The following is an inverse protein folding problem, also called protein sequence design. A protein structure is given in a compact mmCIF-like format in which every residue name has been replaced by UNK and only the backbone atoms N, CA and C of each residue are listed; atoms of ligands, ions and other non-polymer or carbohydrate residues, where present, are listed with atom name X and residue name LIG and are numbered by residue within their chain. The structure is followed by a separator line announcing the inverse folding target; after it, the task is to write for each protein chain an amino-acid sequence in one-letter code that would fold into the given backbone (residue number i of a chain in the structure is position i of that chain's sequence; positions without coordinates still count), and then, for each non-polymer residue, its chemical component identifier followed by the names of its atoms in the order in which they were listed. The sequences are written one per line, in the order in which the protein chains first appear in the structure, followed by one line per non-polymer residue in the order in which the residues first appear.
data_IF_248077338078
#
_entry.id   IF_248077338078
#
_cell.length_a   1.000
_cell.length_b   1.000
_cell.length_c   1.000
_cell.angle_alpha   90.00
_cell.angle_beta   90.00
_cell.angle_gamma   90.00
#
_symmetry.space_group_name_H-M   'P 1'
#
loop_
_entity.id
_entity.type
_entity.pdbx_description
1 polymer ?
#
# COMPACT_ATOMS: atom_id res chain seq x y z
N UNK A 1 10.81 0.82 -8.43
CA UNK A 1 10.28 1.94 -9.10
C UNK A 1 11.13 1.19 -10.15
N UNK A 2 10.70 1.07 -11.31
CA UNK A 2 11.46 0.85 -13.01
C UNK A 2 11.92 1.83 -13.37
N UNK A 3 13.28 2.50 -13.61
CA UNK A 3 13.59 3.31 -13.71
C UNK A 3 14.76 3.87 -14.60
N UNK A 4 15.20 4.29 -15.46
CA UNK A 4 16.75 4.07 -15.63
C UNK A 4 17.55 5.42 -15.14
N UNK A 5 18.24 5.20 -14.03
CA UNK A 5 18.26 6.60 -13.52
C UNK A 5 19.30 7.09 -14.21
N UNK A 6 20.08 7.29 -15.24
CA UNK A 6 20.68 8.20 -15.90
C UNK A 6 19.61 9.08 -17.15
N UNK A 7 18.21 8.58 -17.27
CA UNK A 7 17.43 8.84 -18.19
C UNK A 7 16.39 9.76 -17.02
N UNK A 8 16.57 10.33 -15.90
CA UNK A 8 15.39 10.88 -14.68
C UNK A 8 16.24 12.03 -14.69
N UNK A 9 15.38 13.01 -15.13
CA UNK A 9 15.72 14.94 -14.30
C UNK A 9 14.47 14.90 -13.77
N UNK A 10 14.98 15.49 -12.15
CA UNK A 10 14.13 15.04 -11.25
C UNK A 10 14.00 16.17 -10.49
N UNK A 11 13.51 17.25 -10.01
CA UNK A 11 13.75 18.28 -8.97
C UNK A 11 13.67 17.25 -7.60
N UNK A 12 14.00 18.17 -6.48
CA UNK A 12 14.25 17.86 -5.01
C UNK A 12 13.15 17.65 -4.58
N UNK A 13 11.78 18.04 -5.03
CA UNK A 13 10.74 18.43 -4.48
C UNK A 13 9.66 17.85 -5.33
N UNK A 14 10.21 16.06 -5.41
CA UNK A 14 9.02 15.22 -6.01
C UNK A 14 8.56 13.96 -4.78
N UNK A 15 7.64 13.09 -4.70
CA UNK A 15 7.03 12.12 -4.92
C UNK A 15 6.94 11.11 -5.61
N UNK A 16 7.58 9.75 -5.07
CA UNK A 16 7.59 8.59 -6.08
C UNK A 16 7.51 7.74 -5.59
N UNK A 17 5.78 6.80 -5.21
CA UNK A 17 5.42 5.46 -4.47
C UNK A 17 6.14 4.25 -5.12
N UNK A 18 5.21 3.26 -4.26
CA UNK A 18 5.86 2.03 -4.57
C UNK A 18 5.25 2.20 -6.18
N UNK A 19 5.74 0.67 -6.66
CA UNK A 19 5.44 0.33 -7.63
C UNK A 19 5.35 1.17 -9.24
N UNK A 20 6.02 2.50 -9.04
CA UNK A 20 5.70 3.05 -9.83
C UNK A 20 6.64 2.56 -11.31
N UNK A 21 5.94 2.86 -12.42
CA UNK A 21 6.90 2.67 -13.65
C UNK A 21 6.84 3.78 -14.67
N UNK A 22 7.80 4.28 -14.67
CA UNK A 22 7.66 5.34 -15.37
C UNK A 22 9.39 5.09 -16.24
N UNK A 23 9.48 6.04 -17.14
CA UNK A 23 11.17 5.57 -18.23
C UNK A 23 10.51 4.31 -19.03
N UNK A 24 9.21 3.94 -19.26
CA UNK A 24 9.09 2.52 -19.82
C UNK A 24 9.56 1.87 -21.24
N UNK A 25 10.26 1.02 -20.75
CA UNK A 25 11.08 0.46 -21.97
C UNK A 25 9.76 -0.20 -22.97
N UNK A 26 9.74 0.95 -23.99
CA UNK A 26 8.62 0.24 -25.00
C UNK A 26 9.52 -0.41 -25.94
N UNK A 27 9.07 -1.95 -25.79
CA UNK A 27 9.49 -3.16 -26.46
C UNK A 27 8.66 -2.85 -27.91
N UNK A 28 9.23 -1.48 -28.86
CA UNK A 28 8.88 -2.21 -30.27
C UNK A 28 9.22 -2.57 -31.22
N UNK A 29 9.27 -4.21 -30.50
CA UNK A 29 10.15 -5.25 -31.38
C UNK A 29 11.46 -5.08 -31.07
N UNK A 30 12.75 -5.31 -31.90
CA UNK A 30 14.19 -5.57 -31.86
C UNK A 30 14.53 -4.42 -31.25
N UNK A 31 14.48 -3.20 -30.95
CA UNK A 31 15.01 -2.06 -30.66
C UNK A 31 14.42 -1.73 -29.17
N UNK A 32 15.17 -1.54 -28.03
CA UNK A 32 14.64 -0.98 -26.78
C UNK A 32 14.76 1.03 -26.90
N UNK A 33 13.66 1.24 -27.07
CA UNK A 33 13.29 3.19 -26.97
C UNK A 33 13.64 3.22 -25.20
N UNK A 34 14.82 4.13 -25.17
CA UNK A 34 15.22 4.93 -23.57
C UNK A 34 14.62 6.37 -24.06
N UNK A 35 14.49 7.02 -23.65
CA UNK A 35 13.63 8.27 -23.48
C UNK A 35 14.05 9.29 -22.34
N UNK A 36 14.34 10.76 -22.34
CA UNK A 36 14.56 10.81 -20.25
C UNK A 36 12.71 11.07 -20.38
N UNK A 37 12.63 11.45 -19.07
CA UNK A 37 11.77 11.41 -18.20
C UNK A 37 11.80 12.76 -17.30
N UNK A 38 11.51 14.08 -17.81
CA UNK A 38 11.30 15.27 -16.43
C UNK A 38 10.78 15.29 -15.36
N UNK A 39 10.75 15.53 -14.41
CA UNK A 39 10.00 15.65 -12.91
C UNK A 39 9.95 16.60 -12.37
N UNK A 40 8.93 17.81 -12.51
CA UNK A 40 9.30 19.01 -11.75
C UNK A 40 9.06 19.13 -10.40
N UNK A 41 9.10 20.18 -9.93
CA UNK A 41 8.50 20.22 -8.40
C UNK A 41 7.28 20.23 -8.32
N UNK A 42 6.77 19.36 -6.97
CA UNK A 42 5.78 19.21 -6.61
C UNK A 42 4.78 18.24 -7.36
N UNK A 43 5.83 17.12 -8.30
CA UNK A 43 5.16 16.30 -8.66
C UNK A 43 4.99 14.82 -7.22
N UNK A 44 3.94 14.39 -7.43
CA UNK A 44 3.40 13.25 -6.60
C UNK A 44 2.90 11.86 -7.60
N UNK A 45 4.05 10.95 -7.69
CA UNK A 45 3.25 9.51 -8.10
C UNK A 45 2.87 8.90 -7.08
N UNK A 46 1.54 8.30 -6.90
CA UNK A 46 0.91 7.20 -6.42
C UNK A 46 1.14 6.16 -6.33
N UNK A 47 1.09 4.73 -5.85
CA UNK A 47 1.22 3.49 -6.12
C UNK A 47 0.70 3.14 -7.44
N UNK A 48 2.06 2.35 -7.78
CA UNK A 48 1.21 1.74 -9.49
C UNK A 48 1.31 2.57 -10.51
N UNK A 49 1.84 4.05 -10.44
CA UNK A 49 1.10 4.85 -11.19
C UNK A 49 2.07 4.46 -12.69
N UNK A 50 1.71 5.18 -13.61
CA UNK A 50 2.92 4.65 -15.33
C UNK A 50 2.73 6.23 -15.71
N UNK A 51 3.84 6.28 -16.04
CA UNK A 51 5.14 7.18 -16.59
C UNK A 51 5.72 7.54 -17.53
N UNK A 52 5.08 7.76 -18.51
CA UNK A 52 5.29 7.92 -20.00
C UNK A 52 7.03 8.57 -20.03
N UNK A 53 7.90 8.31 -21.07
CA UNK A 53 9.19 9.13 -21.04
C UNK A 53 8.45 10.80 -21.32
N UNK A 54 9.02 12.22 -21.07
CA UNK A 54 8.99 13.18 -21.87
C UNK A 54 8.72 14.21 -20.41
N UNK A 55 8.69 15.50 -21.09
CA UNK A 55 8.29 16.68 -19.71
C UNK A 55 6.85 16.90 -18.99
N UNK A 56 6.73 15.89 -17.96
CA UNK A 56 5.63 16.50 -17.33
C UNK A 56 5.52 17.52 -16.48
N UNK A 57 4.54 18.01 -16.37
CA UNK A 57 4.06 19.63 -15.93
C UNK A 57 4.05 18.94 -14.29
N UNK A 58 4.43 20.51 -13.46
CA UNK A 58 4.30 20.54 -11.96
C UNK A 58 3.50 20.09 -11.08
N UNK A 59 3.57 20.45 -9.88
CA UNK A 59 2.01 20.38 -8.96
C UNK A 59 1.11 19.62 -9.42
N UNK A 60 1.51 18.72 -10.02
CA UNK A 60 0.77 17.09 -10.30
C UNK A 60 0.71 16.10 -9.29
N UNK A 61 -0.62 15.97 -9.02
CA UNK A 61 -0.57 14.57 -8.14
C UNK A 61 -1.18 13.46 -8.89
N UNK A 62 -0.17 12.37 -9.45
CA UNK A 62 -0.99 10.86 -10.18
C UNK A 62 -1.48 10.23 -9.46
N UNK A 63 -2.56 9.62 -9.26
CA UNK A 63 -3.64 9.10 -8.55
C UNK A 63 -2.73 7.45 -8.92
N UNK A 64 -3.30 6.44 -7.89
CA UNK A 64 -2.81 5.22 -8.11
C UNK A 64 -3.64 4.34 -8.84
N UNK A 65 -2.26 3.85 -9.95
CA UNK A 65 -2.70 2.94 -11.11
C UNK A 65 -3.10 3.84 -12.61
N UNK A 66 -2.48 5.18 -12.10
CA UNK A 66 -3.30 6.15 -13.29
C UNK A 66 -2.09 6.33 -13.87
N UNK A 67 -2.36 6.21 -15.96
CA UNK A 67 -1.10 6.30 -16.45
C UNK A 67 -0.80 8.14 -17.09
N UNK A 68 0.11 8.54 -17.27
CA UNK A 68 0.50 9.89 -17.92
C UNK A 68 0.86 9.52 -19.10
N UNK A 69 1.01 10.59 -19.88
CA UNK A 69 2.11 11.19 -21.07
C UNK A 69 1.93 12.02 -21.45
N UNK A 70 3.32 12.62 -22.59
CA UNK A 70 2.97 13.46 -22.43
C UNK A 70 2.41 14.07 -23.52
N UNK A 71 1.35 13.41 -24.24
CA UNK A 71 0.16 13.50 -25.43
C UNK A 71 -1.09 13.97 -24.72
N UNK A 72 -0.73 13.74 -22.95
CA UNK A 72 -2.41 14.23 -22.31
C UNK A 72 -2.10 15.54 -22.29
N UNK A 73 -1.12 16.75 -22.30
CA UNK A 73 -1.28 17.67 -21.97
C UNK A 73 -0.18 18.54 -23.24
N UNK A 74 -0.58 19.65 -23.28
CA UNK A 74 0.39 20.61 -24.05
C UNK A 74 1.62 21.03 -23.26
N UNK A 75 2.57 21.11 -23.65
CA UNK A 75 4.06 22.14 -22.52
C UNK A 75 3.63 23.18 -22.64
N UNK A 76 3.76 23.71 -21.21
CA UNK A 76 3.55 25.05 -21.40
C UNK A 76 5.22 25.95 -21.16
N UNK A 77 5.20 27.42 -21.39
CA UNK A 77 6.55 27.49 -20.72
C UNK A 77 7.02 27.53 -19.26
N UNK A 78 7.83 27.41 -18.92
CA UNK A 78 8.64 27.43 -17.67
C UNK A 78 8.82 28.48 -16.48
N UNK A 79 7.99 30.11 -17.13
CA UNK A 79 8.15 31.21 -16.24
C UNK A 79 7.29 31.28 -15.79
N UNK A 80 6.44 31.01 -15.09
CA UNK A 80 5.07 30.57 -14.37
C UNK A 80 5.17 29.03 -14.03
N UNK A 81 4.76 28.83 -12.48
CA UNK A 81 4.47 27.83 -11.88
C UNK A 81 3.15 27.32 -12.08
N UNK A 82 3.40 25.70 -12.44
CA UNK A 82 2.37 24.57 -12.96
C UNK A 82 0.84 25.22 -11.99
N UNK A 83 -0.27 25.60 -12.56
CA UNK A 83 -1.50 25.31 -11.65
C UNK A 83 -1.85 23.86 -10.62
N UNK A 84 -1.61 23.34 -9.27
CA UNK A 84 -2.05 22.42 -9.30
C UNK A 84 -2.86 21.56 -9.28
N UNK A 85 -2.96 19.93 -9.86
CA UNK A 85 -3.83 19.02 -10.74
C UNK A 85 -3.74 17.77 -9.84
N UNK A 86 -4.82 16.90 -10.14
CA UNK A 86 -4.64 16.03 -9.27
C UNK A 86 -5.72 14.65 -10.51
N UNK A 87 -4.95 14.01 -11.04
CA UNK A 87 -5.51 13.31 -12.19
C UNK A 87 -5.70 11.59 -11.48
N UNK A 88 -6.25 10.99 -11.52
CA UNK A 88 -7.14 9.38 -11.53
C UNK A 88 -7.68 8.63 -12.30
N UNK A 89 -7.53 7.10 -12.11
CA UNK A 89 -8.01 6.31 -12.75
C UNK A 89 -7.39 5.88 -14.35
N UNK A 90 -8.34 4.86 -14.99
CA UNK A 90 -7.69 4.80 -16.40
C UNK A 90 -8.88 4.44 -17.25
N UNK A 91 -9.14 5.59 -18.49
CA UNK A 91 -8.72 6.79 -18.69
C UNK A 91 -8.51 8.03 -17.29
N UNK A 92 -7.40 8.65 -17.70
CA UNK A 92 -7.00 9.31 -16.65
C UNK A 92 -8.16 10.51 -16.71
N UNK A 93 -8.54 10.99 -15.40
CA UNK A 93 -9.92 11.74 -15.49
C UNK A 93 -8.79 12.97 -14.31
N UNK A 94 -9.09 13.90 -14.42
CA UNK A 94 -9.08 15.43 -13.44
C UNK A 94 -9.73 15.63 -12.50
N UNK A 95 -9.48 14.97 -11.50
CA UNK A 95 -10.00 15.68 -10.07
C UNK A 95 -9.96 17.03 -9.54
N UNK A 96 -10.98 17.52 -8.45
CA UNK A 96 -11.15 18.94 -8.57
C UNK A 96 -9.75 19.20 -7.52
N UNK A 97 -8.99 19.73 -7.88
CA UNK A 97 -7.56 20.08 -6.76
C UNK A 97 -8.20 21.26 -5.92
N UNK A 98 -8.07 20.89 -4.39
CA UNK A 98 -8.26 22.13 -3.57
C UNK A 98 -7.22 23.33 -4.15
N UNK A 99 -7.92 24.47 -4.16
CA UNK A 99 -6.76 25.65 -4.74
C UNK A 99 -6.32 26.28 -3.28
N UNK A 100 -6.11 25.69 -2.43
CA UNK A 100 -5.02 25.88 -1.03
C UNK A 100 -3.63 25.45 -1.51
N UNK A 101 -2.85 26.38 -1.43
CA UNK A 101 -1.36 26.28 -1.79
C UNK A 101 -0.90 25.31 -0.29
N UNK A 102 -0.87 23.95 -1.02
CA UNK A 102 -0.29 23.20 0.23
C UNK A 102 0.66 23.79 0.42
N UNK A 103 0.96 24.87 2.05
CA UNK A 103 2.34 25.32 2.30
C UNK A 103 3.14 24.29 2.12
N UNK A 104 3.95 24.52 1.40
CA UNK A 104 5.63 23.36 1.59
C UNK A 104 5.64 23.20 2.94
N UNK A 105 5.44 22.33 3.48
CA UNK A 105 5.45 21.76 5.18
C UNK A 105 6.34 20.92 4.72
N UNK A 106 8.16 21.48 4.45
CA UNK A 106 9.52 21.29 3.81
C UNK A 106 10.34 21.50 5.06
N UNK A 107 10.02 21.41 6.41
CA UNK A 107 10.91 21.46 7.64
C UNK A 107 11.70 20.34 7.28
N UNK A 108 12.71 21.01 7.22
CA UNK A 108 14.21 20.28 6.56
C UNK A 108 14.37 18.98 8.19
N UNK A 109 14.08 18.12 8.05
CA UNK A 109 13.93 16.85 9.24
C UNK A 109 14.96 17.58 10.10
N UNK A 110 14.64 17.65 11.54
CA UNK A 110 15.46 18.06 12.27
C UNK A 110 16.86 16.40 12.64
N UNK A 111 18.03 17.09 12.89
CA UNK A 111 18.97 15.52 12.97
C UNK A 111 18.47 14.34 13.53
N UNK A 112 17.64 14.26 14.57
CA UNK A 112 16.91 13.35 15.50
C UNK A 112 16.15 12.88 14.55
N UNK A 113 15.38 13.42 14.13
CA UNK A 113 14.38 12.84 12.87
C UNK A 113 14.51 11.70 11.92
N UNK A 114 15.60 12.07 11.80
CA UNK A 114 16.88 12.02 10.33
C UNK A 114 17.57 10.74 10.97
N UNK A 115 17.88 10.54 12.48
CA UNK A 115 18.50 9.66 12.89
C UNK A 115 17.52 8.47 13.25
N UNK A 116 16.48 8.95 13.78
CA UNK A 116 15.52 7.83 13.90
C UNK A 116 14.73 7.29 12.78
N UNK A 117 14.67 8.00 11.60
CA UNK A 117 14.77 7.32 10.31
C UNK A 117 15.96 6.35 9.77
N UNK A 118 17.00 6.60 10.58
CA UNK A 118 18.07 5.92 9.76
C UNK A 118 17.69 4.51 10.81
N UNK A 119 17.34 4.69 12.18
CA UNK A 119 17.28 3.58 13.35
C UNK A 119 16.53 2.79 12.67
N UNK A 120 15.26 3.29 12.41
CA UNK A 120 14.10 2.33 12.14
C UNK A 120 13.94 1.88 10.59
N UNK A 121 14.24 2.34 10.26
CA UNK A 121 13.84 2.12 8.39
C UNK A 121 15.01 1.66 8.08
N UNK A 122 16.42 2.31 7.91
CA UNK A 122 17.79 1.89 7.60
C UNK A 122 17.97 1.02 7.91
N UNK A 123 18.61 0.69 9.66
CA UNK A 123 18.41 -0.41 10.42
C UNK A 123 17.93 -1.78 10.54
N UNK A 124 16.79 -1.15 11.14
CA UNK A 124 16.22 -1.91 11.65
C UNK A 124 14.92 -3.10 10.71
N UNK A 125 14.57 -2.10 9.97
CA UNK A 125 13.99 -2.47 8.65
C UNK A 125 14.65 -3.42 7.50
N UNK A 126 15.58 -2.25 6.74
CA UNK A 126 16.14 -3.03 6.18
C UNK A 126 17.23 -4.16 6.15
N UNK A 127 17.99 -3.96 7.54
CA UNK A 127 18.53 -4.20 7.84
C UNK A 127 18.42 -6.03 8.52
N UNK A 128 17.69 -5.63 10.20
CA UNK A 128 17.52 -6.81 10.91
C UNK A 128 16.31 -7.76 10.36
N UNK A 129 15.08 -7.09 10.01
CA UNK A 129 13.92 -7.70 9.43
C UNK A 129 14.29 -9.05 8.46
N UNK A 130 14.95 -8.70 7.66
CA UNK A 130 15.32 -9.48 7.27
C UNK A 130 15.63 -11.41 7.17
N UNK A 131 17.02 -10.71 8.27
CA UNK A 131 17.71 -12.11 9.34
C UNK A 131 17.06 -12.31 10.54
N UNK A 132 15.87 -11.63 10.97
CA UNK A 132 15.01 -12.16 11.90
C UNK A 132 14.59 -13.55 12.81
N UNK A 133 14.04 -14.03 10.95
CA UNK A 133 13.84 -15.11 11.04
C UNK A 133 14.44 -16.46 11.26
N UNK A 134 15.91 -16.33 10.75
CA UNK A 134 17.08 -17.32 10.68
C UNK A 134 17.90 -17.14 12.01
N UNK A 135 17.74 -15.68 12.77
CA UNK A 135 17.90 -16.06 13.77
C UNK A 135 17.74 -16.29 14.90
N UNK A 136 16.24 -16.44 15.26
CA UNK A 136 15.08 -16.83 15.83
C UNK A 136 14.73 -18.02 15.75
N UNK A 137 14.68 -19.44 14.62
CA UNK A 137 14.59 -20.09 14.29
C UNK A 137 16.20 -21.10 14.91
N UNK A 138 17.40 -20.67 14.36
CA UNK A 138 18.23 -21.16 15.16
C UNK A 138 19.03 -20.56 16.56
N UNK A 139 18.52 -19.71 17.02
CA UNK A 139 18.67 -19.47 18.31
C UNK A 139 17.94 -20.34 19.17
N UNK A 140 16.42 -20.76 18.77
CA UNK A 140 15.67 -21.89 19.27
C UNK A 140 16.44 -23.12 19.63
N UNK A 141 16.36 -23.49 18.27
CA UNK A 141 17.42 -24.48 17.83
C UNK A 141 18.66 -25.02 18.87
N UNK A 142 19.47 -23.99 19.03
CA UNK A 142 20.58 -24.25 19.69
C UNK A 142 20.45 -24.16 20.77
N UNK A 143 19.42 -23.40 21.54
CA UNK A 143 19.11 -23.44 22.80
C UNK A 143 18.53 -24.97 23.63
N UNK A 144 17.31 -25.48 22.66
CA UNK A 144 17.06 -26.21 23.00
C UNK A 144 18.40 -27.85 23.21
N UNK A 145 18.83 -27.54 21.85
CA UNK A 145 20.28 -28.67 22.09
C UNK A 145 20.80 -28.09 23.06
N UNK A 146 21.03 -27.69 23.31
CA UNK A 146 21.97 -26.73 24.92
C UNK A 146 21.00 -27.24 25.99
N UNK A 147 20.14 -27.15 26.30
CA UNK A 147 18.60 -28.00 27.20
C UNK A 147 18.78 -29.38 27.51
N UNK A 148 19.61 -30.11 26.32
CA UNK A 148 19.78 -31.62 26.47
C UNK A 148 19.14 -32.29 25.34
N UNK A 149 17.71 -31.42 24.44
CA UNK A 149 17.60 -32.21 23.63
C UNK A 149 18.08 -32.62 22.81
N UNK A 150 17.91 -34.02 21.86
CA UNK A 150 18.71 -34.75 20.97
C UNK A 150 18.72 -34.03 19.59
N UNK A 151 19.35 -33.80 18.67
CA UNK A 151 18.98 -32.74 17.20
C UNK A 151 17.73 -32.88 16.52
N UNK A 152 17.00 -34.12 16.41
CA UNK A 152 15.90 -34.55 16.12
C UNK A 152 14.85 -33.67 17.00
N UNK A 153 15.01 -34.12 18.51
CA UNK A 153 13.95 -33.65 19.05
C UNK A 153 13.80 -31.83 19.55
N UNK A 154 15.21 -31.64 19.06
CA UNK A 154 15.21 -30.16 19.17
C UNK A 154 14.31 -29.44 17.63
N UNK A 155 15.13 -29.99 16.52
CA UNK A 155 14.63 -29.74 15.36
C UNK A 155 12.74 -29.60 15.53
N UNK A 156 12.19 -31.09 15.96
CA UNK A 156 10.68 -31.38 15.96
C UNK A 156 10.28 -29.65 16.90
N UNK A 157 10.79 -29.90 17.69
CA UNK A 157 10.43 -28.67 18.71
C UNK A 157 10.46 -27.38 18.09
N UNK A 158 11.63 -27.33 17.25
CA UNK A 158 11.82 -26.00 16.33
C UNK A 158 10.90 -25.50 15.72
N UNK A 159 10.23 -26.97 14.57
CA UNK A 159 9.24 -26.60 13.52
C UNK A 159 7.74 -26.58 14.08
N UNK A 160 7.60 -26.50 15.11
CA UNK A 160 5.90 -26.42 15.93
C UNK A 160 6.39 -24.72 16.10
N UNK A 161 7.27 -24.32 17.10
CA UNK A 161 7.18 -23.40 17.75
C UNK A 161 7.22 -22.37 17.26
N UNK A 162 8.20 -22.44 16.14
CA UNK A 162 9.05 -21.31 15.47
C UNK A 162 7.96 -20.60 14.34
N UNK A 163 7.01 -21.36 13.87
CA UNK A 163 5.65 -20.63 13.00
C UNK A 163 4.63 -20.16 13.89
N UNK A 164 4.78 -20.59 15.52
CA UNK A 164 3.76 -19.55 16.34
C UNK A 164 4.36 -18.62 16.92
N UNK A 165 5.48 -18.50 16.92
CA UNK A 165 6.30 -17.13 17.81
C UNK A 165 6.51 -16.18 16.64
N UNK A 166 6.31 -16.65 15.49
CA UNK A 166 6.31 -15.35 14.16
C UNK A 166 5.33 -14.11 14.46
N UNK A 167 4.30 -15.09 14.40
CA UNK A 167 2.79 -14.19 14.41
C UNK A 167 2.97 -13.25 15.51
N UNK A 168 2.93 -13.80 16.90
CA UNK A 168 3.17 -13.26 18.45
C UNK A 168 4.24 -11.97 18.56
N UNK A 169 5.31 -12.19 17.63
CA UNK A 169 6.27 -11.53 17.77
C UNK A 169 5.39 -9.86 16.91
N UNK A 170 5.02 -9.80 15.53
CA UNK A 170 4.36 -9.64 15.01
C UNK A 170 3.26 -8.74 15.47
N UNK A 171 2.54 -9.70 16.24
CA UNK A 171 1.59 -8.49 16.88
C UNK A 171 2.37 -7.76 17.66
N UNK A 172 3.41 -9.01 18.76
CA UNK A 172 3.69 -7.65 19.88
C UNK A 172 4.78 -6.09 19.46
N UNK A 173 4.70 -6.47 18.45
CA UNK A 173 5.67 -5.26 17.88
C UNK A 173 4.37 -4.16 17.18
N UNK A 174 3.48 -4.36 16.39
CA UNK A 174 2.55 -3.71 16.25
C UNK A 174 1.85 -2.67 17.39
N UNK A 175 2.00 -3.85 18.49
CA UNK A 175 1.38 -3.31 19.90
C UNK A 175 2.09 -2.45 20.83
N UNK A 176 3.73 -2.50 20.17
CA UNK A 176 4.30 -1.27 20.78
C UNK A 176 4.71 -0.01 20.35
N UNK A 177 4.65 -0.25 18.84
CA UNK A 177 4.83 0.88 18.04
C UNK A 177 3.75 1.47 17.43
N UNK A 178 2.61 0.70 17.56
CA UNK A 178 1.29 1.38 16.81
C UNK A 178 0.41 1.54 17.76
N UNK A 179 0.08 0.92 18.64
CA UNK A 179 -1.01 0.56 20.01
C UNK A 179 -2.33 0.74 19.23
N UNK A 180 -2.88 0.76 19.98
CA UNK A 180 -4.69 0.69 19.80
C UNK A 180 -5.35 1.69 19.45
N UNK A 181 -4.98 2.25 19.23
CA UNK A 181 -5.81 3.69 19.27
C UNK A 181 -5.64 4.37 17.74
N UNK A 182 -4.16 4.55 17.19
CA UNK A 182 -3.79 5.04 15.80
C UNK A 182 -3.94 4.45 14.78
N UNK A 183 -4.29 4.69 13.39
CA UNK A 183 -4.82 4.18 12.06
C UNK A 183 -6.18 3.82 11.66
N UNK A 184 -6.95 4.00 12.50
CA UNK A 184 -8.42 4.47 12.27
C UNK A 184 -8.71 5.72 11.36
N UNK A 185 -8.45 6.86 11.98
CA UNK A 185 -8.70 8.33 11.25
C UNK A 185 -7.42 8.94 11.45
N UNK A 186 -6.29 8.85 11.30
CA UNK A 186 -5.07 9.56 11.73
C UNK A 186 -4.22 10.18 10.90
N UNK A 187 -3.54 11.14 11.03
CA UNK A 187 -2.59 11.56 10.52
C UNK A 187 -1.14 11.83 10.99
N UNK A 188 -0.05 11.63 10.00
CA UNK A 188 1.31 12.05 10.90
C UNK A 188 1.79 12.41 9.64
N UNK A 189 2.89 13.81 9.64
CA UNK A 189 3.73 14.07 8.90
C UNK A 189 4.81 12.51 8.19
N UNK A 190 4.96 13.13 7.01
CA UNK A 190 6.08 11.95 6.62
C UNK A 190 7.73 11.77 7.20
N UNK A 191 8.36 13.27 7.70
CA UNK A 191 9.31 13.06 8.70
C UNK A 191 8.70 13.14 10.23
N UNK A 192 8.08 12.00 10.39
CA UNK A 192 7.77 11.59 12.12
C UNK A 192 8.54 10.41 12.44
N UNK A 193 8.81 10.53 13.98
CA UNK A 193 8.75 9.43 14.30
C UNK A 193 7.57 8.14 13.92
N UNK A 194 6.26 8.53 14.45
CA UNK A 194 5.17 7.76 14.46
C UNK A 194 5.12 7.26 12.96
N UNK A 195 5.62 8.26 11.63
CA UNK A 195 5.72 7.30 10.50
C UNK A 195 6.70 6.61 10.50
N UNK A 196 7.98 6.50 10.42
CA UNK A 196 8.93 5.53 11.11
C UNK A 196 8.26 4.14 11.69
N UNK A 197 8.18 4.67 12.63
CA UNK A 197 7.47 3.10 13.52
C UNK A 197 6.55 2.28 13.25
N UNK A 198 5.79 2.84 12.44
CA UNK A 198 4.66 2.60 11.71
C UNK A 198 4.71 2.12 10.68
N UNK A 199 5.96 2.28 9.91
CA UNK A 199 6.13 1.44 8.58
C UNK A 199 7.25 0.28 9.00
N UNK A 200 7.87 0.33 10.23
CA UNK A 200 8.76 -0.66 10.88
C UNK A 200 8.02 -1.86 11.08
N UNK A 201 6.69 -1.15 11.88
CA UNK A 201 5.28 -2.33 12.14
C UNK A 201 5.09 -2.89 11.11
N UNK A 202 4.87 -2.55 9.96
CA UNK A 202 3.97 -3.37 8.90
C UNK A 202 5.11 -3.86 7.82
N UNK A 203 6.41 -3.59 7.88
CA UNK A 203 7.49 -4.18 7.21
C UNK A 203 7.84 -5.44 7.77
N UNK A 204 8.05 -5.71 9.67
CA UNK A 204 7.72 -6.84 10.56
C UNK A 204 6.58 -7.33 10.61
N UNK A 205 5.06 -6.97 10.53
CA UNK A 205 4.26 -7.91 9.40
C UNK A 205 4.28 -8.62 8.51
N UNK A 206 4.45 -7.98 7.47
CA UNK A 206 4.67 -8.66 6.02
C UNK A 206 5.85 -9.90 6.40
N UNK A 207 7.07 -9.05 6.79
CA UNK A 207 8.16 -10.55 7.01
C UNK A 207 7.61 -11.96 8.09
N UNK A 208 7.46 -11.04 9.12
CA UNK A 208 6.95 -12.38 10.18
C UNK A 208 5.62 -12.97 9.96
N UNK A 209 4.84 -12.37 9.08
CA UNK A 209 3.16 -13.10 8.77
C UNK A 209 3.45 -13.61 6.94
N UNK A 210 4.38 -13.65 6.55
CA UNK A 210 4.49 -14.22 5.41
C UNK A 210 4.06 -16.15 5.16
N UNK A 211 4.81 -16.65 6.20
CA UNK A 211 4.44 -18.02 5.56
C UNK A 211 3.51 -18.48 6.38
N UNK A 212 3.01 -18.04 7.64
CA UNK A 212 2.02 -17.86 8.54
C UNK A 212 0.42 -17.42 7.45
N UNK A 213 0.63 -16.55 6.59
CA UNK A 213 -0.51 -16.07 6.22
C UNK A 213 -0.73 -16.58 4.92
N UNK A 214 0.59 -17.52 3.95
CA UNK A 214 0.44 -17.98 3.14
C UNK A 214 -0.62 -19.38 3.19
N UNK A 215 -0.31 -19.59 4.47
CA UNK A 215 -0.95 -20.87 4.67
C UNK A 215 -2.58 -21.19 4.64
N UNK A 216 -3.19 -20.08 5.01
CA UNK A 216 -4.62 -19.78 5.80
C UNK A 216 -5.30 -18.55 4.94
N UNK A 217 -4.37 -17.74 3.88
CA UNK A 217 -4.82 -16.77 3.50
C UNK A 217 -6.03 -17.61 2.37
N UNK A 218 -7.28 -16.88 1.94
CA UNK A 218 -8.74 -17.37 1.36
C UNK A 218 -9.38 -18.06 2.51
N UNK A 219 -8.96 -18.61 3.67
CA UNK A 219 -9.94 -18.97 4.81
C UNK A 219 -10.15 -18.25 5.77
N UNK A 220 -11.44 -18.93 6.38
CA UNK A 220 -11.62 -17.84 7.74
C UNK A 220 -11.19 -18.21 9.06
N UNK A 221 -9.98 -18.86 8.72
CA UNK A 221 -8.66 -19.25 9.81
C UNK A 221 -7.93 -17.89 10.24
N UNK A 222 -7.88 -17.06 9.06
CA UNK A 222 -6.72 -15.78 9.37
C UNK A 222 -7.51 -14.16 10.40
N UNK A 223 -8.73 -14.84 10.25
CA UNK A 223 -9.31 -13.58 10.85
C UNK A 223 -9.68 -13.61 12.45
N UNK A 224 -9.30 -14.32 12.94
CA UNK A 224 -9.35 -14.60 14.45
C UNK A 224 -7.88 -13.62 14.91
N UNK A 225 -6.73 -13.87 13.92
CA UNK A 225 -5.56 -13.01 13.95
C UNK A 225 -5.58 -12.05 13.38
N UNK A 226 -6.10 -11.64 12.65
CA UNK A 226 -6.31 -10.39 11.90
C UNK A 226 -7.05 -8.75 12.89
N UNK A 227 -7.96 -9.51 13.57
CA UNK A 227 -8.55 -8.72 14.60
C UNK A 227 -8.00 -8.92 15.77
N UNK A 228 -7.21 -9.73 16.19
CA UNK A 228 -5.89 -9.22 17.66
C UNK A 228 -4.79 -8.15 17.01
N UNK A 229 -4.79 -8.23 15.73
CA UNK A 229 -3.89 -6.41 15.13
C UNK A 229 -4.35 -5.33 14.92
N UNK A 230 -6.44 -5.33 15.38
CA UNK A 230 -7.16 -4.18 15.23
C UNK A 230 -8.14 -4.32 13.81
N UNK A 231 -8.08 -4.98 13.52
CA UNK A 231 -8.82 -5.31 11.92
C UNK A 231 -10.37 -5.40 12.64
N UNK A 232 -11.57 -5.25 11.99
CA UNK A 232 -12.56 -5.48 11.98
C UNK A 232 -13.36 -5.86 11.16
N UNK A 233 -13.27 -7.66 10.94
CA UNK A 233 -13.50 -8.92 9.77
C UNK A 233 -14.76 -9.30 10.53
N UNK A 234 -16.26 -9.63 9.72
CA UNK A 234 -17.33 -9.94 10.08
C UNK A 234 -17.01 -11.68 9.74
N UNK A 235 -18.05 -12.41 10.05
CA UNK A 235 -18.03 -13.86 10.32
C UNK A 235 -17.88 -14.50 8.50
N UNK A 236 -17.40 -15.57 8.57
CA UNK A 236 -17.60 -16.29 7.17
C UNK A 236 -16.64 -15.47 6.19
N UNK A 237 -15.87 -14.10 6.06
CA UNK A 237 -15.50 -13.48 5.24
C UNK A 237 -14.04 -14.25 4.98
N UNK A 238 -13.75 -13.83 3.49
CA UNK A 238 -12.76 -14.73 3.27
C UNK A 238 -11.71 -13.54 2.74
N UNK A 239 -10.20 -13.67 3.15
CA UNK A 239 -9.31 -12.75 2.53
C UNK A 239 -8.70 -13.21 2.01
N UNK A 240 -8.07 -13.37 0.49
CA UNK A 240 -7.02 -13.56 -0.94
C UNK A 240 -5.92 -12.94 -0.37
N UNK A 241 -5.06 -13.34 -1.21
CA UNK A 241 -3.60 -13.27 -1.50
C UNK A 241 -4.06 -12.23 -2.68
N UNK A 242 -2.94 -11.09 -2.21
CA UNK A 242 -2.29 -10.80 -1.34
C UNK A 242 -2.25 -10.13 -0.44
N UNK A 243 -2.51 -10.62 0.94
CA UNK A 243 -3.05 -9.57 2.09
C UNK A 243 -2.24 -8.14 2.51
N UNK A 244 -3.11 -7.88 1.76
CA UNK A 244 -2.37 -5.93 2.43
C UNK A 244 -3.14 -5.05 3.76
N UNK A 245 -3.43 -6.23 4.39
CA UNK A 245 -4.05 -5.93 5.74
C UNK A 245 -3.04 -5.17 6.83
N UNK A 246 -2.11 -4.45 6.99
CA UNK A 246 -1.16 -3.71 7.63
C UNK A 246 -1.96 -2.58 8.42
N UNK A 247 -3.17 -1.76 7.96
CA UNK A 247 -3.12 -0.43 8.47
C UNK A 247 -4.58 -1.20 9.34
N UNK A 248 -4.09 -1.89 9.68
CA UNK A 248 -5.05 -2.79 10.71
C UNK A 248 -6.26 -2.15 11.54
N UNK A 249 -6.07 -0.88 12.06
CA UNK A 249 -7.48 -0.38 12.36
C UNK A 249 -8.25 1.04 11.27
N UNK A 250 -7.31 0.64 10.20
CA UNK A 250 -8.66 0.96 9.07
C UNK A 250 -9.50 0.42 8.59
N UNK A 251 -9.63 -0.96 8.73
CA UNK A 251 -10.17 -2.12 8.27
C UNK A 251 -11.29 -2.19 8.85
N UNK A 252 -12.53 -2.42 8.27
CA UNK A 252 -13.87 -2.92 8.47
C UNK A 252 -14.80 -3.18 7.88
N UNK A 253 -15.00 -4.73 7.71
CA UNK A 253 -15.42 -5.99 6.98
C UNK A 253 -16.51 -6.35 7.16
N UNK A 254 -17.50 -6.26 6.48
CA UNK A 254 -18.80 -7.35 6.98
C UNK A 254 -18.91 -8.40 7.07
N UNK A 255 -19.81 -9.07 7.31
CA UNK A 255 -19.96 -10.74 7.33
C UNK A 255 -19.94 -10.90 5.41
N UNK A 256 -19.84 -12.48 5.51
CA UNK A 256 -19.63 -13.25 4.11
C UNK A 256 -19.20 -12.44 3.16
N UNK A 257 -18.02 -11.78 3.25
CA UNK A 257 -17.33 -11.03 2.08
C UNK A 257 -15.81 -12.09 1.65
N UNK A 258 -16.07 -11.67 0.54
CA UNK A 258 -14.59 -12.00 -0.30
C UNK A 258 -14.03 -11.26 -0.36
N UNK A 259 -12.57 -10.36 -0.53
CA UNK A 259 -11.70 -9.95 -0.73
C UNK A 259 -10.72 -10.48 -1.04
N UNK A 260 -10.53 -9.92 -2.51
CA UNK A 260 -9.17 -10.80 -3.31
C UNK A 260 -8.10 -9.95 -4.37
N UNK A 261 -8.97 -8.47 -3.52
CA UNK A 261 -8.40 -7.00 -4.27
C UNK A 261 -6.78 -6.87 -3.16
N UNK A 262 -6.34 -5.83 -3.92
CA UNK A 262 -5.10 -4.73 -3.31
C UNK A 262 -5.88 -3.56 -2.02
N UNK A 263 -5.67 -3.26 -1.29
CA UNK A 263 -6.09 -2.61 -0.02
C UNK A 263 -4.75 -1.34 -0.10
N UNK A 264 -4.89 -0.31 -0.70
CA UNK A 264 -4.06 1.12 0.10
C UNK A 264 -5.06 1.93 1.17
N UNK A 265 -5.09 1.93 2.21
CA UNK A 265 -5.67 2.49 3.03
C UNK A 265 -5.32 3.88 3.71
N UNK A 266 -3.94 3.88 3.76
CA UNK A 266 -3.22 5.47 3.79
C UNK A 266 -2.91 5.70 2.48
N UNK A 267 -2.31 7.05 2.20
CA UNK A 267 -1.86 7.83 1.04
C UNK A 267 -0.79 8.60 1.42
N UNK A 268 0.27 9.76 0.69
CA UNK A 268 1.19 10.38 1.64
C UNK A 268 1.01 11.96 1.00
N UNK A 269 -0.46 12.22 0.46
CA UNK A 269 -0.50 13.37 -0.17
C UNK A 269 -0.03 14.43 0.76
N UNK A 270 0.46 15.60 -0.21
CA UNK A 270 1.27 16.62 0.87
C UNK A 270 2.43 15.89 1.84
N UNK A 271 2.70 14.97 1.41
CA UNK A 271 3.66 14.49 2.54
C UNK A 271 3.26 14.25 3.63
N UNK A 272 2.26 14.47 3.95
CA UNK A 272 1.30 13.40 5.22
C UNK A 272 1.11 12.38 4.74
N UNK A 273 1.63 11.38 5.92
CA UNK A 273 0.81 10.19 6.28
C UNK A 273 -0.65 10.20 6.35
N UNK A 274 -1.49 10.08 6.19
CA UNK A 274 -3.23 10.20 5.98
C UNK A 274 -3.60 8.88 5.62
N UNK A 275 -4.18 7.98 7.09
CA UNK A 275 -5.51 6.67 7.34
C UNK A 275 -6.53 7.06 7.62
N UNK A 276 -7.11 6.30 7.16
CA UNK A 276 -9.12 6.42 6.41
C UNK A 276 -9.58 5.33 7.01
N UNK A 277 -10.41 5.02 7.66
CA UNK A 277 -11.00 3.91 7.72
C UNK A 277 -12.10 3.65 6.55
N UNK A 278 -12.10 2.44 5.88
CA UNK A 278 -12.89 1.65 4.93
C UNK A 278 -13.64 0.81 5.38
N UNK A 279 -14.96 1.10 4.82
CA UNK A 279 -15.93 0.50 5.37
C UNK A 279 -16.30 -0.58 4.30
N UNK A 280 -16.67 -1.68 4.32
CA UNK A 280 -16.89 -2.96 3.05
C UNK A 280 -18.27 -3.63 3.73
N UNK A 281 -19.25 -3.67 3.47
CA UNK A 281 -20.82 -4.16 3.62
C UNK A 281 -20.72 -5.82 3.56
N UNK A 282 -21.82 -5.90 4.02
CA UNK A 282 -22.30 -7.60 4.18
C UNK A 282 -22.29 -8.10 2.61
N UNK A 283 -21.62 -9.21 2.59
CA UNK A 283 -22.04 -10.28 1.13
C UNK A 283 -21.39 -9.42 -0.16
N UNK A 284 -20.30 -8.68 0.17
CA UNK A 284 -19.42 -7.70 -0.41
C UNK A 284 -18.40 -9.09 -1.15
N UNK A 285 -17.89 -8.50 -2.69
CA UNK A 285 -16.87 -9.31 -2.66
C UNK A 285 -16.25 -8.49 -3.71
N UNK A 286 -15.05 -8.64 -3.51
CA UNK A 286 -13.89 -7.56 -3.98
C UNK A 286 -12.89 -8.14 -5.38
N UNK A 287 -13.05 -8.91 -6.25
CA UNK A 287 -12.30 -9.24 -7.14
C UNK A 287 -10.71 -9.18 -7.20
N UNK A 288 -10.44 -10.43 -7.82
CA UNK A 288 -8.97 -10.34 -7.88
C UNK A 288 -8.07 -9.39 -8.77
N UNK A 289 -7.38 -8.73 -8.45
CA UNK A 289 -6.35 -7.21 -9.33
C UNK A 289 -6.82 -5.91 -9.10
N UNK A 290 -8.31 -5.85 -8.24
CA UNK A 290 -8.72 -4.49 -7.91
C UNK A 290 -8.05 -3.70 -7.02
N UNK A 291 -8.13 -2.46 -6.60
CA UNK A 291 -7.41 -1.69 -5.95
C UNK A 291 -8.99 -0.95 -5.32
N UNK A 292 -8.18 -1.06 -4.01
CA UNK A 292 -9.36 -0.27 -2.98
C UNK A 292 -8.83 0.61 -2.07
N UNK A 293 -8.95 2.16 -2.53
CA UNK A 293 -8.51 2.98 -1.78
C UNK A 293 -8.99 3.40 -0.42
N UNK A 294 -8.36 4.10 0.41
CA UNK A 294 -8.85 4.47 1.95
C UNK A 294 -9.95 5.16 1.94
N UNK A 295 -10.81 5.10 3.19
CA UNK A 295 -11.56 6.04 3.28
C UNK A 295 -13.09 5.50 2.28
N UNK A 296 -13.03 4.64 1.73
CA UNK A 296 -14.48 4.13 0.75
C UNK A 296 -15.24 3.61 1.68
N UNK A 297 -16.98 3.76 1.31
CA UNK A 297 -17.80 3.17 2.01
C UNK A 297 -18.54 2.22 0.69
N UNK A 298 -18.40 0.84 0.92
CA UNK A 298 -18.94 0.09 -0.40
C UNK A 298 -19.82 -0.32 1.04
N UNK A 299 -21.54 -0.21 0.37
CA UNK A 299 -23.22 -0.81 1.11
C UNK A 299 -22.81 -2.70 0.97
N UNK A 300 -24.14 -2.91 1.60
CA UNK A 300 -24.12 -4.79 1.22
C UNK A 300 -24.29 -4.82 0.21
N UNK A 301 -23.98 -6.08 -0.38
CA UNK A 301 -24.27 -6.54 -1.58
C UNK A 301 -23.92 -5.80 -2.83
N UNK A 302 -22.12 -5.68 -2.75
CA UNK A 302 -21.23 -4.23 -3.81
C UNK A 302 -20.57 -6.00 -4.16
N UNK A 303 -20.53 -5.63 -5.67
CA UNK A 303 -19.64 -6.85 -6.09
C UNK A 303 -18.52 -5.82 -7.19
N UNK A 304 -17.22 -5.77 -6.94
CA UNK A 304 -16.69 -4.97 -7.91
C UNK A 304 -15.69 -6.27 -8.46
N UNK A 305 -16.12 -5.52 -10.28
CA UNK A 305 -15.33 -6.50 -11.02
C UNK A 305 -13.42 -6.54 -10.76
N UNK A 306 -12.97 -7.42 -12.15
CA UNK A 306 -11.56 -7.89 -11.38
C UNK A 306 -10.81 -6.16 -11.66
N UNK A 307 -9.71 -6.25 -11.33
CA UNK A 307 -8.87 -5.11 -12.53
C UNK A 307 -9.68 -3.84 -12.15
N UNK A 308 -10.55 -3.64 -11.15
CA UNK A 308 -11.15 -2.44 -10.77
C UNK A 308 -10.42 -1.50 -10.04
N UNK A 309 -10.63 -0.50 -10.08
CA UNK A 309 -9.90 0.75 -9.11
C UNK A 309 -11.40 1.58 -8.17
N UNK A 310 -10.91 1.36 -6.83
CA UNK A 310 -12.17 2.04 -6.33
C UNK A 310 -11.43 3.41 -5.43
N UNK A 311 -11.70 4.07 -6.22
CA UNK A 311 -11.07 5.81 -5.60
C UNK A 311 -11.47 6.17 -4.14
N UNK A 312 -10.34 7.07 -3.78
CA UNK A 312 -10.26 7.44 -2.42
C UNK A 312 -11.50 8.32 -1.98
N UNK A 313 -12.29 7.36 -0.43
CA UNK A 313 -13.23 8.00 -0.06
C UNK A 313 -14.67 7.42 -0.87
N UNK A 314 -14.77 6.78 -2.21
CA UNK A 314 -16.15 6.64 -2.73
C UNK A 314 -16.88 5.80 -2.30
N UNK A 315 -18.22 6.33 -2.26
CA UNK A 315 -19.21 5.75 -2.21
C UNK A 315 -19.91 4.22 -3.09
N UNK A 316 -19.79 3.29 -2.62
CA UNK A 316 -20.59 2.39 -3.71
C UNK A 316 -21.92 1.81 -3.00
N UNK A 317 -22.87 2.26 -4.05
CA UNK A 317 -23.90 1.59 -3.48
C UNK A 317 -24.32 0.08 -4.05
N UNK A 318 -25.27 -0.72 -3.60
CA UNK A 318 -25.39 -2.36 -4.05
C UNK A 318 -25.43 -2.41 -5.46
N UNK A 319 -24.98 -3.68 -6.04
CA UNK A 319 -24.80 -4.11 -7.14
C UNK A 319 -23.03 -3.65 -7.66
N UNK A 320 -23.21 -4.30 -9.42
CA UNK A 320 -22.08 -4.34 -9.83
C UNK A 320 -21.32 -3.53 -10.17
N UNK A 321 -20.12 -3.46 -9.95
CA UNK A 321 -19.12 -1.85 -10.05
C UNK A 321 -17.62 -2.77 -11.02
N UNK A 322 -17.44 -2.14 -11.89
CA UNK A 322 -16.12 -1.97 -12.71
C UNK A 322 -15.71 -1.05 -13.53
N UNK A 323 -14.42 -1.32 -13.54
CA UNK A 323 -13.54 0.07 -14.17
C UNK A 323 -12.59 0.56 -13.45
N UNK A 324 -11.33 1.32 -13.73
CA UNK A 324 -10.95 2.51 -13.28
C UNK A 324 -10.94 3.58 -13.90
N UNK A 325 -11.68 4.66 -12.93
CA UNK A 325 -12.24 4.30 -11.48
C UNK A 325 -13.97 3.49 -12.21
N UNK A 326 -14.31 2.95 -10.83
CA UNK A 326 -15.45 2.05 -10.85
C UNK A 326 -16.37 2.68 -11.16
N UNK A 327 -17.60 2.73 -12.14
CA UNK A 327 -19.03 2.34 -12.24
C UNK A 327 -19.70 1.43 -11.62
N UNK A 328 -20.95 1.68 -11.62
CA UNK A 328 -22.27 0.77 -11.46
C UNK A 328 -22.39 0.38 -12.45
N UNK A 329 -22.81 -1.20 -12.87
CA UNK A 329 -23.10 -1.78 -14.26
C UNK A 329 -24.17 -1.88 -14.23
N UNK A 330 -25.28 -1.00 -15.06
CA UNK A 330 -26.17 -1.73 -15.21
C UNK A 330 -26.39 -2.74 -15.92
N UNK A 331 -27.06 -4.03 -15.74
CA UNK A 331 -27.28 -5.26 -16.35
C UNK A 331 -27.50 -4.69 -17.73
N UNK A 332 -26.93 -5.18 -18.83
CA UNK A 332 -27.27 -4.91 -20.07
C UNK A 332 -28.81 -5.70 -19.97
N UNK A 333 -29.60 -5.63 -20.43
CA UNK A 333 -30.64 -6.72 -20.68
C UNK A 333 -29.96 -7.77 -21.82
N UNK A 334 -30.07 -8.63 -21.27
CA UNK A 334 -29.38 -10.00 -22.14
C UNK A 334 -30.03 -10.09 -23.04
N UNK A 335 -29.51 -9.70 -24.55
CA UNK A 335 -30.05 -10.35 -25.97
C UNK A 335 -30.27 -11.18 -26.05
N UNK A 336 -31.33 -11.79 -25.97
CA UNK A 336 -31.88 -13.22 -26.57
C UNK A 336 -31.71 -13.57 -27.94
#
# INVERSE_FOLDING_TARGET
MNVLPEQLDADANIFIAQGCYCNVLDEHGAFLLVKPLRLPAGFFASNNAMIEPGALPGNLLLGVSTPIGPHDYREQYTDRPDLPRVLAGNPSLSLGATSQPAQPVHPKPSWWVFMMRFVLNDFASVGVVPGITVFLATTLLVSLNALGLSNIGAALVTSILFPISLPLLALLIKYLLVGNSWGAKSSAPFWSVRHFAYFLAQDCFFRLMSSFMSTIAGTALANPLLRRFGCRIGQRSLIGLPIQLSDWHAVDIGDDCVVNGQMQLHSFENRILNVARTKIGNNTVINHGSMLMGGATLADHVTVSPQSLILKAMQLPPGLHAGSPTQLVNPEPLSH
#
